data_IF_608924865309
#
_entry.id   IF_608924865309
#
_cell.length_a   1.000
_cell.length_b   1.000
_cell.length_c   1.000
_cell.angle_alpha   90.00
_cell.angle_beta   90.00
_cell.angle_gamma   90.00
#
_symmetry.space_group_name_H-M   'P 1'
#
loop_
_entity.id
_entity.type
_entity.pdbx_description
1 polymer ?
#
# COMPACT_ATOMS: atom_id res chain seq x y z
N UNK A 1 29.96 -15.71 30.95
CA UNK A 1 30.16 -14.91 29.77
C UNK A 1 29.18 -15.19 29.28
N UNK A 2 28.70 -16.86 28.62
CA UNK A 2 27.78 -16.53 27.65
C UNK A 2 26.06 -16.25 27.91
N UNK A 3 26.11 -16.39 29.23
CA UNK A 3 24.31 -15.68 29.44
C UNK A 3 23.78 -14.54 29.25
N UNK A 4 25.02 -13.47 29.10
CA UNK A 4 24.63 -11.95 28.62
C UNK A 4 25.17 -11.71 27.36
N UNK A 5 25.74 -12.66 26.38
CA UNK A 5 25.55 -12.57 25.41
C UNK A 5 24.18 -13.05 24.46
N UNK A 6 24.07 -14.42 24.67
CA UNK A 6 22.85 -14.72 24.65
C UNK A 6 21.37 -14.02 25.26
N UNK A 7 21.51 -13.13 26.03
CA UNK A 7 20.29 -12.03 26.32
C UNK A 7 20.33 -10.83 25.71
N UNK A 8 21.61 -10.82 25.18
CA UNK A 8 21.78 -9.14 23.62
C UNK A 8 21.15 -10.27 22.54
N UNK A 9 21.81 -10.93 21.93
CA UNK A 9 21.51 -11.86 20.85
C UNK A 9 19.79 -11.97 20.74
N UNK A 10 19.10 -12.38 22.12
CA UNK A 10 17.41 -12.57 21.73
C UNK A 10 16.48 -11.36 21.89
N UNK A 11 17.32 -10.20 22.59
CA UNK A 11 16.78 -8.93 22.44
C UNK A 11 16.89 -8.25 21.41
N UNK A 12 17.95 -8.20 20.65
CA UNK A 12 17.95 -7.89 19.06
C UNK A 12 17.27 -8.75 18.32
N UNK A 13 17.18 -9.81 18.26
CA UNK A 13 15.95 -10.78 17.27
C UNK A 13 14.88 -10.30 17.40
N UNK A 14 14.58 -10.29 18.84
CA UNK A 14 13.03 -9.35 19.08
C UNK A 14 12.99 -8.10 18.36
N UNK A 15 13.86 -7.11 18.08
CA UNK A 15 14.07 -6.00 17.70
C UNK A 15 13.63 -5.81 16.44
N UNK A 16 14.37 -6.75 16.10
CA UNK A 16 14.23 -6.95 14.26
C UNK A 16 12.98 -7.79 13.88
N UNK A 17 12.46 -8.51 14.85
CA UNK A 17 11.22 -9.49 14.40
C UNK A 17 10.19 -8.20 14.23
N UNK A 18 10.71 -7.36 15.44
CA UNK A 18 9.00 -6.23 15.87
C UNK A 18 8.96 -5.48 14.54
N UNK A 19 10.29 -5.24 13.87
CA UNK A 19 10.66 -3.59 13.18
C UNK A 19 9.55 -4.58 11.68
N UNK A 20 10.01 -5.65 11.28
CA UNK A 20 9.53 -6.69 10.05
C UNK A 20 8.13 -6.56 9.98
N UNK A 21 7.53 -6.72 11.41
CA UNK A 21 6.13 -6.72 11.78
C UNK A 21 5.41 -5.62 11.31
N UNK A 22 5.92 -4.09 11.53
CA UNK A 22 5.01 -2.92 11.29
C UNK A 22 5.37 -2.81 9.96
N UNK A 23 6.48 -3.49 9.25
CA UNK A 23 6.83 -2.87 7.65
C UNK A 23 5.51 -3.95 7.26
N UNK A 24 5.37 -5.01 7.25
CA UNK A 24 4.73 -5.63 6.51
C UNK A 24 2.75 -5.78 6.71
N UNK A 25 2.65 -4.83 8.36
CA UNK A 25 1.61 -4.67 8.10
C UNK A 25 1.05 -2.97 7.17
N UNK A 26 2.17 -2.24 7.56
CA UNK A 26 2.25 -1.26 6.67
C UNK A 26 2.03 -1.52 4.97
N UNK A 27 2.77 -2.60 4.77
CA UNK A 27 2.53 -2.86 2.93
C UNK A 27 1.29 -3.26 3.10
N UNK A 28 0.31 -4.41 3.95
CA UNK A 28 -0.64 -4.89 3.63
C UNK A 28 -1.82 -3.80 3.65
N UNK A 29 -1.77 -2.26 4.51
CA UNK A 29 -2.39 -1.32 4.90
C UNK A 29 -2.42 -0.72 3.12
N UNK A 30 -1.47 -0.76 2.92
CA UNK A 30 -0.66 0.50 1.26
C UNK A 30 -1.58 -0.52 0.16
N UNK A 31 -1.56 -1.75 0.32
CA UNK A 31 -1.61 -2.95 -0.87
C UNK A 31 -3.32 -2.53 -0.98
N UNK A 32 -3.86 -2.64 0.36
CA UNK A 32 -5.45 -2.74 0.54
C UNK A 32 -5.90 -1.11 -0.39
N UNK A 33 -4.93 -0.44 0.02
CA UNK A 33 -5.52 0.96 -0.40
C UNK A 33 -5.28 1.18 -1.86
N UNK A 34 -3.90 0.41 -2.36
CA UNK A 34 -4.18 0.31 -3.34
C UNK A 34 -4.94 -0.24 -4.84
N UNK A 35 -6.02 -1.42 -3.85
CA UNK A 35 -7.28 -2.22 -4.58
C UNK A 35 -8.40 -1.62 -3.95
N UNK A 36 -8.32 -0.68 -2.96
CA UNK A 36 -9.41 0.37 -2.93
C UNK A 36 -9.71 0.89 -4.28
N UNK A 37 -8.70 2.04 -4.15
CA UNK A 37 -8.34 3.17 -5.30
C UNK A 37 -8.55 2.79 -6.66
N UNK A 38 -7.88 0.85 -7.31
CA UNK A 38 -8.78 0.53 -8.27
C UNK A 38 -10.09 0.38 -8.61
N UNK A 39 -10.09 -0.08 -7.34
CA UNK A 39 -12.23 -0.27 -7.81
C UNK A 39 -12.91 0.70 -7.97
N UNK A 40 -12.47 2.53 -7.32
CA UNK A 40 -12.68 3.45 -7.49
C UNK A 40 -12.59 3.84 -8.41
N UNK A 41 -11.47 4.11 -9.20
CA UNK A 41 -10.66 4.02 -11.27
C UNK A 41 -11.88 3.43 -11.62
N UNK A 42 -12.15 1.55 -11.99
CA UNK A 42 -12.70 0.97 -12.54
C UNK A 42 -14.53 1.77 -12.50
N UNK A 43 -14.92 2.01 -11.30
CA UNK A 43 -16.49 2.63 -10.97
C UNK A 43 -16.58 3.87 -11.39
N UNK A 44 -15.46 5.18 -11.65
CA UNK A 44 -15.06 5.87 -12.33
C UNK A 44 -15.08 6.18 -13.89
N UNK A 45 -14.53 5.13 -14.08
CA UNK A 45 -14.09 4.55 -15.52
C UNK A 45 -15.73 4.22 -16.35
N UNK A 46 -16.29 3.41 -15.32
CA UNK A 46 -17.85 3.24 -15.44
C UNK A 46 -18.63 4.02 -15.80
N UNK A 47 -18.82 5.06 -14.84
CA UNK A 47 -19.65 6.22 -14.80
C UNK A 47 -19.31 6.96 -16.25
N UNK A 48 -18.07 7.61 -16.19
CA UNK A 48 -17.54 8.30 -17.60
C UNK A 48 -18.00 7.58 -19.06
N UNK A 49 -18.36 6.27 -19.19
CA UNK A 49 -19.09 5.30 -19.82
C UNK A 49 -20.06 6.03 -20.33
N UNK A 50 -21.07 6.26 -19.24
CA UNK A 50 -22.45 5.76 -19.08
C UNK A 50 -22.85 7.28 -18.85
N UNK A 51 -22.10 8.57 -19.09
CA UNK A 51 -22.35 9.89 -19.14
C UNK A 51 -22.14 10.37 -20.46
N UNK A 52 -23.30 11.82 -19.79
CA UNK A 52 -22.92 12.99 -21.24
C UNK A 52 -21.36 13.18 -21.33
N UNK A 53 -21.10 14.40 -22.35
CA UNK A 53 -19.58 14.62 -22.64
C UNK A 53 -19.06 15.63 -21.11
N UNK A 54 -19.98 16.54 -20.30
CA UNK A 54 -19.31 16.88 -19.20
C UNK A 54 -19.19 15.99 -18.25
N UNK A 55 -20.06 14.75 -18.16
CA UNK A 55 -20.04 13.62 -16.58
C UNK A 55 -18.66 13.03 -17.29
N UNK A 56 -18.58 12.65 -18.76
CA UNK A 56 -17.50 11.83 -18.99
C UNK A 56 -16.41 12.36 -18.54
N UNK A 57 -15.71 14.00 -18.72
CA UNK A 57 -14.66 14.24 -18.55
C UNK A 57 -14.50 14.39 -17.29
N UNK A 58 -15.33 14.79 -16.68
CA UNK A 58 -15.27 14.43 -14.66
C UNK A 58 -14.75 13.43 -14.29
N UNK A 59 -15.42 12.19 -14.40
CA UNK A 59 -15.71 11.07 -14.72
C UNK A 59 -14.02 10.51 -14.91
N UNK A 60 -13.73 11.02 -15.75
CA UNK A 60 -12.31 10.17 -16.44
C UNK A 60 -11.13 10.76 -15.59
N UNK A 61 -11.43 12.39 -14.83
CA UNK A 61 -10.41 13.27 -14.44
C UNK A 61 -10.44 12.02 -12.86
N UNK A 62 -11.30 11.79 -12.48
CA UNK A 62 -11.85 10.98 -11.03
C UNK A 62 -10.75 9.65 -11.37
N UNK A 63 -11.14 8.92 -12.73
CA UNK A 63 -10.53 7.67 -12.33
C UNK A 63 -9.28 8.08 -12.79
N UNK A 64 -8.40 8.89 -13.51
CA UNK A 64 -7.15 9.61 -13.30
C UNK A 64 -6.44 9.84 -12.19
N UNK A 65 -7.27 10.35 -10.83
CA UNK A 65 -6.55 10.39 -9.79
C UNK A 65 -6.61 9.24 -8.89
N UNK A 66 -7.13 7.97 -8.95
CA UNK A 66 -8.06 6.74 -8.38
C UNK A 66 -6.59 5.84 -9.16
N UNK A 67 -6.22 5.88 -10.11
CA UNK A 67 -5.55 5.40 -11.03
C UNK A 67 -3.64 5.65 -10.57
N UNK A 68 -3.46 6.87 -10.23
CA UNK A 68 -2.61 7.34 -10.04
C UNK A 68 -2.50 6.79 -8.03
N UNK A 69 -3.16 6.99 -7.49
CA UNK A 69 -3.42 6.75 -6.08
C UNK A 69 -3.17 5.45 -5.67
N UNK A 70 -3.90 4.25 -6.85
CA UNK A 70 -3.40 3.26 -6.79
C UNK A 70 -2.16 2.57 -7.04
N UNK A 71 -1.41 3.06 -8.08
CA UNK A 71 -0.05 3.29 -8.20
C UNK A 71 0.84 3.41 -7.04
N UNK A 72 0.70 4.57 -6.56
CA UNK A 72 1.51 5.26 -5.12
C UNK A 72 1.13 4.38 -4.15
N UNK A 73 0.37 3.57 -3.69
CA UNK A 73 0.01 2.29 -3.22
C UNK A 73 0.68 1.49 -2.94
N UNK A 74 0.60 0.77 -4.31
CA UNK A 74 1.20 0.13 -4.88
C UNK A 74 2.90 -0.15 -4.49
N UNK A 75 3.28 0.66 -5.13
CA UNK A 75 4.27 1.60 -5.12
C UNK A 75 5.50 1.20 -3.22
N UNK A 76 4.15 1.98 -2.33
CA UNK A 76 5.00 1.80 -1.15
C UNK A 76 4.80 1.19 -0.65
N UNK A 77 3.59 -0.01 -1.07
CA UNK A 77 3.65 -1.44 -0.44
C UNK A 77 4.95 -2.34 -0.80
N UNK A 78 5.15 -2.08 -2.12
CA UNK A 78 6.60 -2.84 -2.67
C UNK A 78 7.96 -2.00 -1.72
N UNK A 79 7.82 -1.01 -1.93
CA UNK A 79 9.01 -0.40 -0.46
C UNK A 79 9.03 -0.72 0.64
N UNK A 80 7.37 -0.89 1.31
CA UNK A 80 7.66 -1.50 3.23
C UNK A 80 8.25 -3.33 3.06
N UNK A 81 7.55 -3.98 1.75
CA UNK A 81 7.94 -4.99 1.59
C UNK A 81 9.94 -5.06 1.56
N UNK A 82 10.32 -4.60 0.63
CA UNK A 82 11.29 -4.40 0.45
C UNK A 82 12.58 -3.79 2.21
N UNK A 83 12.28 -3.33 2.45
CA UNK A 83 12.07 -3.01 4.17
C UNK A 83 12.21 -3.73 5.32
N UNK A 84 11.59 -5.03 4.87
CA UNK A 84 11.00 -5.67 5.87
C UNK A 84 12.42 -7.12 5.52
N UNK A 85 12.58 -7.39 4.27
CA UNK A 85 13.45 -8.08 4.28
C UNK A 85 15.16 -7.68 3.76
#
# INVERSE_FOLDING_TARGET
MNKALIALATSLTVLTTASVHAQIGKAASEATDAAKHKIDEKRADSEAKKSGPVGKAVNSVKSGYHKNRSKSSAGKAKQALKKAG
#
